data_IF_711856985661
#
_entry.id   IF_711856985661
#
_cell.length_a   1.000
_cell.length_b   1.000
_cell.length_c   1.000
_cell.angle_alpha   90.00
_cell.angle_beta   90.00
_cell.angle_gamma   90.00
#
_symmetry.space_group_name_H-M   'P 1'
#
loop_
_entity.id
_entity.type
_entity.pdbx_description
1 polymer ?
#
# COMPACT_ATOMS: atom_id res chain seq x y z
N UNK A 1 -28.30 -32.97 -27.84
CA UNK A 1 -28.57 -31.30 -27.64
C UNK A 1 -28.52 -31.48 -26.54
N UNK A 2 -26.93 -31.35 -25.61
CA UNK A 2 -27.33 -30.85 -23.97
C UNK A 2 -28.35 -29.98 -23.50
N UNK A 3 -29.20 -30.01 -23.11
CA UNK A 3 -29.96 -29.43 -22.22
C UNK A 3 -28.96 -28.60 -21.25
N UNK A 4 -29.56 -26.73 -21.31
CA UNK A 4 -28.39 -25.88 -20.41
C UNK A 4 -29.23 -26.14 -18.82
N UNK A 5 -28.80 -26.88 -17.89
CA UNK A 5 -29.67 -26.20 -16.87
C UNK A 5 -29.90 -24.72 -16.24
N UNK A 6 -31.03 -24.65 -16.07
CA UNK A 6 -30.58 -23.28 -15.42
C UNK A 6 -30.11 -23.03 -14.25
N UNK A 7 -29.08 -21.73 -14.02
CA UNK A 7 -28.49 -22.01 -13.47
C UNK A 7 -29.18 -21.20 -12.53
N UNK A 8 -29.01 -21.70 -10.69
CA UNK A 8 -30.39 -21.41 -9.21
C UNK A 8 -29.55 -19.90 -9.32
N UNK A 9 -31.14 -19.37 -9.36
CA UNK A 9 -31.71 -18.09 -8.87
C UNK A 9 -31.31 -17.72 -7.37
N UNK A 10 -29.91 -17.14 -6.64
CA UNK A 10 -30.11 -16.97 -5.62
C UNK A 10 -31.13 -16.54 -4.33
N UNK A 11 -31.31 -16.92 -3.52
CA UNK A 11 -32.61 -16.54 -2.45
C UNK A 11 -32.57 -14.96 -2.32
N UNK A 12 -31.28 -14.48 -2.04
CA UNK A 12 -31.27 -13.29 -1.97
C UNK A 12 -30.08 -12.52 -2.64
N UNK A 13 -30.31 -12.00 -4.30
CA UNK A 13 -29.56 -11.38 -4.75
C UNK A 13 -29.18 -9.55 -4.35
N UNK A 14 -27.72 -9.37 -4.28
CA UNK A 14 -27.17 -8.18 -3.72
C UNK A 14 -26.46 -7.29 -4.88
N UNK A 15 -27.22 -5.78 -5.03
CA UNK A 15 -26.85 -4.82 -5.69
C UNK A 15 -25.23 -4.91 -5.39
N UNK A 16 -24.20 -4.85 -6.16
CA UNK A 16 -23.07 -4.50 -6.02
C UNK A 16 -22.28 -3.97 -7.48
N UNK A 17 -22.01 -2.80 -6.80
CA UNK A 17 -20.43 -1.67 -7.70
C UNK A 17 -19.79 -2.18 -7.48
N UNK A 18 -18.41 -2.22 -8.53
CA UNK A 18 -17.27 -2.47 -8.74
C UNK A 18 -17.07 -0.74 -9.07
N UNK A 19 -15.75 -0.21 -7.89
CA UNK A 19 -15.70 1.19 -8.45
C UNK A 19 -14.36 1.46 -8.94
N UNK A 20 -13.45 0.50 -8.11
CA UNK A 20 -12.10 0.58 -8.65
C UNK A 20 -11.06 -0.81 -7.98
N UNK A 21 -10.07 -1.36 -9.06
CA UNK A 21 -9.42 -2.99 -9.34
C UNK A 21 -8.27 -2.13 -9.24
N UNK A 22 -7.20 -2.57 -8.04
CA UNK A 22 -5.73 -2.11 -7.84
C UNK A 22 -5.06 -3.96 -7.81
N UNK A 23 -3.71 -3.70 -8.07
CA UNK A 23 -3.15 -5.08 -8.22
C UNK A 23 -1.65 -4.67 -7.57
N UNK A 24 -1.33 -4.86 -6.31
CA UNK A 24 -0.51 -4.75 -5.04
C UNK A 24 0.27 -5.49 -5.30
N UNK A 25 2.03 -5.52 -5.41
CA UNK A 25 2.52 -6.91 -4.65
C UNK A 25 2.44 -6.92 -3.54
N UNK A 26 2.60 -5.86 -2.74
CA UNK A 26 2.48 -5.78 -1.31
C UNK A 26 1.62 -3.92 -1.00
N UNK A 27 1.09 -4.25 0.26
CA UNK A 27 -0.04 -3.12 0.88
C UNK A 27 0.77 -2.16 2.11
N UNK A 28 0.40 -0.89 2.08
CA UNK A 28 0.66 -0.11 3.20
C UNK A 28 -0.47 -0.42 3.99
N UNK A 29 -0.45 -0.94 5.53
CA UNK A 29 -1.64 -0.60 6.67
C UNK A 29 -0.65 0.02 8.08
N UNK A 30 -1.73 0.57 9.09
CA UNK A 30 -1.42 1.01 10.02
C UNK A 30 -0.66 -0.28 11.03
N UNK A 31 0.12 -0.52 11.00
CA UNK A 31 0.88 -0.89 12.16
C UNK A 31 1.07 -1.00 13.26
N UNK A 32 1.24 -0.06 13.65
CA UNK A 32 0.38 0.10 15.05
C UNK A 32 -0.32 1.75 15.51
N UNK A 33 -1.43 1.84 16.17
CA UNK A 33 -2.25 2.96 16.38
C UNK A 33 -1.53 4.39 15.74
N UNK A 34 -0.18 4.49 16.21
CA UNK A 34 0.81 5.92 15.08
C UNK A 34 1.72 5.64 14.04
N UNK A 35 1.55 3.86 13.70
CA UNK A 35 3.23 4.14 12.48
C UNK A 35 2.07 2.92 11.18
N UNK A 36 2.93 3.03 9.96
CA UNK A 36 2.70 2.19 8.89
C UNK A 36 4.14 1.59 8.69
N UNK A 37 3.37 -0.04 8.08
CA UNK A 37 4.28 -0.67 7.37
C UNK A 37 4.10 -1.46 6.57
N UNK A 38 5.04 -2.13 5.41
CA UNK A 38 4.63 -2.96 4.04
C UNK A 38 4.09 -4.51 4.92
N UNK A 39 3.34 -4.91 3.95
CA UNK A 39 2.63 -6.13 4.21
C UNK A 39 2.57 -6.75 2.67
N UNK A 40 2.56 -8.57 3.17
CA UNK A 40 3.23 -9.36 1.84
C UNK A 40 4.32 -9.33 1.05
N UNK A 41 4.24 -11.34 0.94
CA UNK A 41 5.45 -11.95 0.82
C UNK A 41 6.21 -11.69 -0.20
N UNK A 42 7.23 -12.60 -1.22
CA UNK A 42 7.75 -12.29 -2.31
C UNK A 42 6.98 -13.40 -3.68
N UNK A 43 5.76 -14.25 -2.68
CA UNK A 43 5.27 -15.42 -3.41
C UNK A 43 3.76 -14.83 -3.22
N UNK A 44 3.99 -14.02 -2.65
CA UNK A 44 2.06 -13.27 -3.08
C UNK A 44 1.83 -12.07 -3.49
N UNK A 45 1.13 -11.70 -3.62
CA UNK A 45 0.18 -10.44 -4.26
C UNK A 45 -1.38 -10.32 -3.43
N UNK A 46 -1.57 -8.98 -3.29
CA UNK A 46 -2.94 -8.77 -3.31
C UNK A 46 -3.47 -7.95 -4.83
N UNK A 47 -5.01 -8.21 -4.46
CA UNK A 47 -6.09 -7.59 -5.57
C UNK A 47 -6.68 -6.72 -4.58
N UNK A 48 -7.05 -5.68 -4.62
CA UNK A 48 -7.50 -4.13 -3.89
C UNK A 48 -9.02 -4.13 -4.73
N UNK A 49 -10.07 -4.57 -4.10
CA UNK A 49 -11.56 -3.77 -5.00
C UNK A 49 -12.36 -2.97 -3.92
N UNK A 50 -12.43 -1.75 -4.42
CA UNK A 50 -13.20 -1.19 -4.17
C UNK A 50 -14.69 -1.30 -4.94
N UNK A 51 -15.72 -1.48 -3.62
CA UNK A 51 -17.07 -2.16 -3.84
C UNK A 51 -17.98 -1.25 -3.20
N UNK A 52 -19.23 -0.37 -3.88
CA UNK A 52 -20.39 -0.01 -3.25
C UNK A 52 -21.18 -1.40 -3.23
N UNK A 53 -22.14 -1.24 -2.18
CA UNK A 53 -23.14 -2.35 -1.99
C UNK A 53 -24.42 -1.32 -1.07
N UNK A 54 -25.41 -1.78 -2.23
CA UNK A 54 -26.68 -1.40 -1.77
C UNK A 54 -27.30 -2.13 -0.45
N UNK A 55 -27.24 -3.52 -0.19
CA UNK A 55 -27.70 -3.84 0.80
C UNK A 55 -26.31 -4.46 1.90
N UNK A 56 -27.00 -5.14 2.85
CA UNK A 56 -25.68 -5.71 3.41
C UNK A 56 -25.19 -6.93 2.69
N UNK A 57 -23.83 -7.09 2.52
CA UNK A 57 -23.17 -8.33 1.98
C UNK A 57 -22.07 -8.92 3.23
N UNK A 58 -21.86 -9.73 3.47
CA UNK A 58 -20.69 -10.20 4.32
C UNK A 58 -19.20 -10.12 2.91
N UNK A 59 -18.21 -9.88 3.46
CA UNK A 59 -16.99 -10.16 2.56
C UNK A 59 -16.97 -11.47 2.67
N UNK A 60 -16.81 -12.46 3.42
CA UNK A 60 -17.10 -13.31 3.12
C UNK A 60 -18.33 -14.29 1.91
N UNK A 61 -18.91 -13.75 1.42
CA UNK A 61 -19.90 -13.95 0.13
C UNK A 61 -19.30 -13.22 -0.80
N UNK A 62 -18.17 -12.80 -1.06
CA UNK A 62 -17.52 -12.43 -2.13
C UNK A 62 -16.61 -13.77 -2.47
N UNK A 63 -15.98 -14.18 -3.77
CA UNK A 63 -15.47 -15.27 -4.82
C UNK A 63 -14.64 -14.73 -5.68
N UNK A 64 -13.50 -14.66 -5.14
CA UNK A 64 -12.63 -14.25 -6.63
C UNK A 64 -11.85 -15.87 -7.30
N UNK A 65 -12.48 -16.02 -8.33
CA UNK A 65 -11.78 -17.46 -8.76
C UNK A 65 -11.26 -16.86 -10.13
N UNK A 66 -10.25 -17.58 -9.88
CA UNK A 66 -8.93 -17.94 -10.63
C UNK A 66 -8.05 -18.96 -11.31
N UNK A 67 -7.60 -19.61 -12.60
CA UNK A 67 -7.16 -20.80 -12.76
C UNK A 67 -7.98 -21.97 -12.52
N UNK A 68 -9.43 -21.83 -11.95
CA UNK A 68 -9.71 -22.94 -11.35
C UNK A 68 -9.86 -23.62 -9.74
N UNK A 69 -9.06 -21.86 -9.18
CA UNK A 69 -9.02 -22.44 -7.48
C UNK A 69 -10.08 -20.89 -7.72
N UNK A 70 -10.65 -20.98 -6.10
CA UNK A 70 -11.17 -19.94 -5.54
C UNK A 70 -10.43 -19.10 -4.14
N UNK A 71 -10.37 -17.83 -3.89
CA UNK A 71 -9.58 -17.28 -2.98
C UNK A 71 -10.87 -16.57 -2.12
N UNK A 72 -10.62 -16.55 -1.08
CA UNK A 72 -11.57 -15.71 -0.26
C UNK A 72 -10.95 -14.52 0.31
N UNK A 73 -11.65 -13.25 0.43
CA UNK A 73 -11.42 -12.05 0.80
C UNK A 73 -10.58 -12.07 2.51
N UNK A 74 -9.92 -11.09 2.19
CA UNK A 74 -8.97 -11.20 4.10
C UNK A 74 -10.10 -9.93 4.85
N UNK A 75 -10.17 -10.52 6.16
CA UNK A 75 -10.81 -9.73 6.50
C UNK A 75 -9.64 -9.09 7.72
N UNK A 76 -8.46 -9.25 7.75
CA UNK A 76 -7.35 -8.98 8.45
C UNK A 76 -6.07 -9.07 7.45
N UNK A 77 -5.18 -8.09 7.54
CA UNK A 77 -3.97 -8.42 6.82
C UNK A 77 -3.07 -7.62 7.75
N UNK A 78 -2.42 -8.56 8.24
CA UNK A 78 -0.90 -8.71 9.52
C UNK A 78 -2.18 -8.42 10.80
N UNK A 79 -1.83 -7.23 11.57
CA UNK A 79 -2.55 -7.01 12.73
C UNK A 79 -4.13 -5.78 12.46
N UNK A 80 -3.82 -5.53 11.22
CA UNK A 80 -4.57 -4.43 11.36
C UNK A 80 -5.85 -4.22 10.22
N UNK A 81 -6.69 -2.87 10.15
CA UNK A 81 -7.60 -3.30 9.64
C UNK A 81 -8.11 -1.74 8.10
N UNK A 82 -6.53 -0.73 8.65
CA UNK A 82 -6.73 -0.05 7.49
C UNK A 82 -5.69 -0.05 6.52
N UNK A 83 -6.01 0.09 5.29
CA UNK A 83 -5.30 -0.19 3.88
C UNK A 83 -4.99 1.73 4.05
N UNK A 84 -3.69 2.11 4.02
CA UNK A 84 -3.50 3.31 3.90
C UNK A 84 -2.52 3.22 2.66
N UNK A 85 -2.79 4.53 1.40
CA UNK A 85 -4.09 5.52 1.85
C UNK A 85 -5.17 5.56 1.71
N UNK A 86 -5.83 4.32 0.95
CA UNK A 86 -7.32 3.86 0.69
C UNK A 86 -8.23 4.05 1.80
N UNK A 87 -7.98 4.10 2.98
CA UNK A 87 -9.05 3.98 3.75
C UNK A 87 -8.96 2.71 4.69
N UNK A 88 -10.23 1.93 4.59
CA UNK A 88 -10.10 1.18 5.77
C UNK A 88 -10.93 -0.66 4.63
N UNK A 89 -10.24 -1.40 5.29
CA UNK A 89 -10.91 -2.58 4.46
C UNK A 89 -12.63 -2.72 4.65
N UNK A 90 -13.16 -3.10 3.86
CA UNK A 90 -15.00 -3.37 3.94
C UNK A 90 -15.32 -3.98 5.27
N UNK A 91 -16.25 -3.87 5.89
CA UNK A 91 -17.35 -4.26 6.71
C UNK A 91 -18.37 -4.33 6.44
N UNK A 92 -19.76 -5.06 6.03
CA UNK A 92 -21.26 -5.03 6.10
C UNK A 92 -21.45 -3.89 7.49
N UNK A 93 -20.99 -3.88 7.81
CA UNK A 93 -21.83 -3.08 9.52
C UNK A 93 -21.10 -1.34 9.62
N UNK A 94 -20.66 -1.10 8.65
CA UNK A 94 -19.85 0.36 8.27
C UNK A 94 -19.97 1.40 7.15
N UNK A 95 -20.83 0.65 6.14
CA UNK A 95 -21.10 1.80 5.36
C UNK A 95 -21.55 0.71 4.08
N UNK A 96 -22.22 1.05 3.08
CA UNK A 96 -22.47 0.84 1.24
C UNK A 96 -20.60 0.72 0.53
N UNK A 97 -20.11 1.65 0.99
CA UNK A 97 -18.68 1.56 0.07
C UNK A 97 -17.10 1.22 0.89
N UNK A 98 -16.92 0.23 0.35
CA UNK A 98 -15.10 -0.22 1.03
C UNK A 98 -14.27 -0.88 0.48
N UNK A 99 -13.22 -0.89 0.78
CA UNK A 99 -12.10 -2.21 0.03
C UNK A 99 -12.34 -3.42 0.51
N UNK A 100 -12.33 -4.27 -0.35
CA UNK A 100 -11.86 -5.87 -0.36
C UNK A 100 -10.70 -6.08 -0.64
N UNK A 101 -10.29 -7.12 -0.12
CA UNK A 101 -8.43 -7.72 -0.31
C UNK A 101 -8.32 -9.04 -0.79
N UNK A 102 -7.76 -9.28 -1.77
CA UNK A 102 -7.76 -11.01 -1.95
C UNK A 102 -6.53 -10.64 -1.49
N UNK A 103 -5.63 -12.00 -0.45
CA UNK A 103 -4.16 -12.51 -1.28
C UNK A 103 -3.85 -13.46 -2.14
N UNK A 104 -3.37 -13.14 -2.97
CA UNK A 104 -3.04 -14.28 -4.26
C UNK A 104 -2.01 -15.09 -4.74
N UNK A 105 -1.54 -15.49 -5.59
CA UNK A 105 0.21 -16.06 -5.52
C UNK A 105 0.75 -15.01 -6.22
N UNK A 106 1.97 -14.89 -6.64
CA UNK A 106 2.61 -14.20 -7.01
C UNK A 106 3.93 -15.21 -8.07
N UNK A 107 3.48 -15.37 -9.60
CA UNK A 107 2.28 -15.05 -10.57
C UNK A 107 1.02 -15.88 -9.89
N UNK A 108 -0.15 -14.90 -10.52
CA UNK A 108 -1.20 -16.02 -10.56
C UNK A 108 -1.45 -17.28 -11.33
N UNK A 109 -0.52 -16.88 -12.69
CA UNK A 109 -0.81 -18.20 -13.40
C UNK A 109 -1.76 -18.42 -14.14
N UNK A 110 -2.83 -17.11 -14.35
CA UNK A 110 -4.27 -17.74 -14.90
C UNK A 110 -4.59 -16.83 -15.78
N UNK A 111 -5.38 -16.99 -17.21
CA UNK A 111 -6.31 -16.19 -18.40
C UNK A 111 -7.05 -15.19 -17.95
N UNK A 112 -7.42 -15.70 -16.80
CA UNK A 112 -8.67 -15.39 -16.52
C UNK A 112 -8.92 -14.90 -15.14
N UNK A 113 -9.61 -13.91 -14.12
CA UNK A 113 -10.15 -13.81 -13.06
C UNK A 113 -11.49 -13.34 -12.34
N UNK A 114 -12.45 -13.87 -12.18
CA UNK A 114 -13.85 -13.32 -11.97
C UNK A 114 -14.32 -13.36 -10.70
N UNK A 115 -14.41 -11.94 -10.24
CA UNK A 115 -15.37 -11.72 -9.22
C UNK A 115 -16.59 -11.99 -9.15
N UNK A 116 -17.04 -13.04 -7.80
CA UNK A 116 -18.58 -13.21 -7.90
C UNK A 116 -19.34 -12.73 -6.42
N UNK A 117 -20.33 -12.58 -6.46
CA UNK A 117 -21.54 -12.19 -5.03
C UNK A 117 -22.58 -13.45 -5.55
N UNK A 118 -23.95 -12.87 -4.09
CA UNK A 118 -24.67 -13.36 -4.24
C UNK A 118 -25.24 -12.59 -5.44
N UNK A 119 -26.01 -13.16 -6.60
CA UNK A 119 -26.39 -12.02 -7.81
C UNK A 119 -26.32 -11.74 -8.82
N UNK A 120 -24.38 -11.78 -8.56
CA UNK A 120 -23.81 -11.02 -9.56
C UNK A 120 -21.95 -11.40 -10.14
N UNK A 121 -21.44 -11.75 -11.08
CA UNK A 121 -19.91 -11.15 -10.86
C UNK A 121 -19.60 -10.72 -11.96
N UNK A 122 -18.08 -10.22 -12.28
CA UNK A 122 -17.67 -9.83 -13.10
C UNK A 122 -16.12 -10.11 -13.23
N UNK A 123 -16.52 -9.95 -14.24
CA UNK A 123 -15.01 -10.74 -14.80
C UNK A 123 -13.76 -9.19 -14.86
N UNK A 124 -12.82 -9.64 -14.31
CA UNK A 124 -11.63 -8.77 -14.01
C UNK A 124 -10.93 -8.62 -15.77
N UNK A 125 -10.67 -7.03 -15.96
CA UNK A 125 -10.33 -6.47 -17.11
C UNK A 125 -8.89 -7.32 -17.18
N UNK A 126 -8.60 -7.68 -18.56
CA UNK A 126 -7.84 -8.58 -19.42
C UNK A 126 -6.04 -7.32 -18.71
N UNK A 127 -6.26 -6.34 -18.20
CA UNK A 127 -5.33 -5.40 -18.14
C UNK A 127 -4.94 -5.54 -16.57
N UNK A 128 -5.57 -5.98 -15.84
CA UNK A 128 -5.62 -6.23 -13.98
C UNK A 128 -5.39 -8.18 -14.34
N UNK A 129 -5.82 -8.93 -15.22
CA UNK A 129 -5.28 -10.16 -15.18
C UNK A 129 -3.68 -9.81 -15.56
N UNK A 130 -3.23 -8.87 -16.37
CA UNK A 130 -2.14 -8.99 -16.55
C UNK A 130 -0.94 -8.34 -15.97
N UNK A 131 -1.84 -7.55 -14.75
CA UNK A 131 -0.71 -7.54 -14.03
C UNK A 131 -0.09 -8.42 -12.70
N UNK A 132 -1.47 -9.06 -12.47
CA UNK A 132 -1.66 -10.17 -11.45
C UNK A 132 -0.52 -11.45 -12.53
N UNK A 133 -0.40 -11.33 -13.54
CA UNK A 133 0.70 -12.50 -13.98
C UNK A 133 2.04 -12.39 -14.18
N UNK A 134 2.25 -10.77 -13.68
CA UNK A 134 3.51 -10.45 -13.60
C UNK A 134 4.67 -11.26 -12.66
N UNK A 135 5.86 -11.87 -13.39
CA UNK A 135 6.96 -12.33 -12.48
C UNK A 135 7.33 -11.98 -11.37
N UNK A 136 7.57 -12.01 -10.04
CA UNK A 136 8.30 -11.07 -8.97
C UNK A 136 9.83 -10.83 -9.37
N UNK A 137 9.41 -9.57 -9.10
CA UNK A 137 11.25 -8.81 -9.03
C UNK A 137 11.67 -8.50 -8.19
N UNK A 138 13.08 -8.25 -7.78
CA UNK A 138 14.06 -7.77 -6.58
C UNK A 138 14.32 -6.34 -7.22
N UNK A 139 14.66 -5.60 -5.90
CA UNK A 139 15.19 -4.04 -5.59
C UNK A 139 15.62 -3.69 -4.97
N UNK A 140 16.89 -3.23 -5.24
CA UNK A 140 18.17 -2.76 -4.42
C UNK A 140 17.86 -1.02 -4.00
N UNK A 141 17.99 -1.10 -2.71
CA UNK A 141 17.21 0.58 -1.99
C UNK A 141 18.03 1.47 -1.55
N UNK A 142 18.56 2.24 -1.73
CA UNK A 142 19.27 3.29 -1.29
C UNK A 142 18.43 4.38 -0.75
N UNK A 143 18.80 5.00 0.85
CA UNK A 143 17.96 6.19 1.44
C UNK A 143 19.18 7.25 1.59
N UNK A 144 18.87 7.91 1.47
CA UNK A 144 19.39 9.15 1.46
C UNK A 144 18.98 10.29 2.55
N UNK A 145 19.62 11.25 3.21
CA UNK A 145 19.11 12.31 3.88
C UNK A 145 20.08 13.10 4.67
N UNK A 146 19.86 14.45 4.80
CA UNK A 146 20.47 15.68 5.59
C UNK A 146 20.70 15.32 6.54
N UNK A 147 22.15 15.34 7.34
CA UNK A 147 22.85 14.72 8.85
C UNK A 147 21.81 16.10 9.41
N UNK A 148 21.56 17.08 9.11
CA UNK A 148 21.29 18.15 9.69
C UNK A 148 20.64 19.47 8.92
N UNK A 149 19.56 20.26 9.59
CA UNK A 149 19.18 20.88 8.84
C UNK A 149 18.79 22.35 10.19
N UNK A 150 18.81 23.55 9.21
CA UNK A 150 18.06 24.79 9.98
C UNK A 150 16.71 24.23 10.44
N UNK A 151 16.35 24.54 11.50
CA UNK A 151 14.95 24.96 11.68
C UNK A 151 14.17 25.28 10.96
N UNK A 152 12.93 25.51 9.97
CA UNK A 152 11.78 26.30 9.12
C UNK A 152 12.70 26.06 7.91
N UNK A 153 13.63 25.12 7.71
CA UNK A 153 14.51 24.79 6.44
C UNK A 153 14.33 23.40 6.13
N UNK A 154 13.71 22.88 4.79
CA UNK A 154 13.08 21.89 4.22
C UNK A 154 14.59 20.18 5.01
N UNK A 155 14.22 19.38 5.64
CA UNK A 155 15.12 18.07 5.51
C UNK A 155 14.61 16.95 4.29
N UNK A 156 15.14 17.36 3.11
CA UNK A 156 14.73 15.78 1.98
C UNK A 156 15.35 14.85 2.26
N UNK A 157 14.27 13.87 2.20
CA UNK A 157 14.50 11.99 2.34
C UNK A 157 14.87 12.26 1.21
N UNK A 158 15.30 11.03 -0.05
CA UNK A 158 15.70 10.62 -1.19
C UNK A 158 15.75 9.28 -0.81
N UNK A 159 14.77 8.30 -1.81
CA UNK A 159 14.89 7.04 -2.15
C UNK A 159 15.12 6.60 -3.47
N UNK A 160 16.25 5.92 -3.68
CA UNK A 160 16.35 5.53 -5.08
C UNK A 160 16.52 3.83 -5.22
N UNK A 161 15.79 3.71 -5.90
CA UNK A 161 15.03 2.36 -6.04
C UNK A 161 15.21 1.20 -7.50
N UNK A 162 16.39 0.60 -7.29
CA UNK A 162 16.89 0.21 -8.33
C UNK A 162 16.77 -1.44 -9.02
N UNK A 163 15.63 -1.77 -10.16
CA UNK A 163 15.67 -2.82 -10.01
C UNK A 163 16.34 -4.02 -10.83
N UNK A 164 16.85 -4.89 -9.92
CA UNK A 164 17.97 -5.52 -10.28
C UNK A 164 17.05 -7.05 -10.75
N UNK A 165 15.83 -6.62 -11.31
CA UNK A 165 15.14 -8.45 -11.84
C UNK A 165 14.95 -8.09 -13.16
N UNK A 166 15.02 -9.50 -13.69
CA UNK A 166 14.40 -9.52 -15.19
C UNK A 166 12.61 -9.10 -15.68
N UNK A 167 11.72 -8.55 -14.76
CA UNK A 167 10.69 -8.25 -14.86
C UNK A 167 10.15 -7.04 -14.22
N UNK A 168 9.62 -5.86 -14.78
CA UNK A 168 9.08 -4.88 -14.91
C UNK A 168 8.16 -4.99 -12.92
N UNK A 169 8.98 -4.44 -12.28
CA UNK A 169 7.86 -4.14 -10.43
C UNK A 169 7.56 -2.94 -10.17
N UNK A 170 6.66 -3.24 -9.26
CA UNK A 170 6.35 -2.47 -8.51
C UNK A 170 6.52 -2.42 -7.14
N UNK A 171 7.98 -1.26 -6.57
CA UNK A 171 7.98 -1.09 -5.27
C UNK A 171 7.22 -0.49 -4.40
N UNK A 172 6.67 -1.42 -3.17
CA UNK A 172 6.25 0.10 -2.25
C UNK A 172 6.77 -0.09 -0.56
N UNK A 173 7.08 0.88 -0.04
CA UNK A 173 7.38 1.69 1.05
C UNK A 173 6.42 2.09 1.74
N UNK A 174 6.33 2.09 3.03
CA UNK A 174 6.38 2.98 4.18
C UNK A 174 7.05 4.06 4.96
N UNK A 175 6.44 5.46 4.96
CA UNK A 175 7.78 5.92 5.59
C UNK A 175 7.03 6.97 6.49
N UNK A 176 7.68 6.11 7.90
CA UNK A 176 7.38 7.29 9.58
C UNK A 176 8.69 7.99 9.91
N UNK A 177 8.10 8.84 10.44
CA UNK A 177 8.82 10.21 11.50
C UNK A 177 8.61 9.46 12.62
N UNK A 178 9.76 10.32 13.98
CA UNK A 178 9.52 10.20 15.26
C UNK A 178 10.82 10.97 15.42
N UNK A 179 10.41 11.57 16.19
CA UNK A 179 11.03 12.78 17.03
C UNK A 179 10.29 14.05 16.79
N UNK A 180 10.52 15.16 17.09
CA UNK A 180 11.33 15.32 17.93
C UNK A 180 10.42 15.93 19.31
N UNK A 181 9.00 15.45 19.20
CA UNK A 181 7.73 16.18 20.17
C UNK A 181 6.76 14.65 19.75
N UNK A 182 7.01 13.83 19.09
CA UNK A 182 6.34 13.37 18.75
C UNK A 182 6.83 11.48 18.68
N UNK A 183 6.02 10.27 19.17
CA UNK A 183 6.40 9.08 19.19
C UNK A 183 6.76 7.86 18.01
N UNK A 184 5.58 8.01 16.78
CA UNK A 184 5.80 8.20 15.56
C UNK A 184 4.70 8.50 14.69
N UNK A 185 5.21 9.41 13.57
CA UNK A 185 3.77 9.89 12.93
C UNK A 185 3.63 8.97 11.34
N UNK A 186 3.05 8.54 10.74
CA UNK A 186 2.69 7.78 9.10
C UNK A 186 2.86 9.46 8.71
N UNK A 187 3.68 9.20 7.68
CA UNK A 187 3.89 10.30 6.62
C UNK A 187 3.41 9.96 5.30
N UNK A 188 3.47 8.65 5.04
CA UNK A 188 3.34 8.52 3.50
C UNK A 188 3.31 7.13 3.33
N UNK A 189 2.93 6.96 2.36
CA UNK A 189 3.01 5.55 1.47
C UNK A 189 3.69 6.08 0.04
N UNK A 190 4.52 4.87 -0.23
CA UNK A 190 5.62 4.98 -1.74
C UNK A 190 5.25 3.67 -2.64
N UNK A 191 4.89 4.32 -3.83
CA UNK A 191 4.69 3.21 -4.86
C UNK A 191 4.97 3.56 -5.94
N UNK A 192 6.60 2.84 -6.65
CA UNK A 192 7.35 3.12 -7.96
C UNK A 192 7.20 1.78 -9.18
N UNK A 193 7.00 1.89 -10.27
CA UNK A 193 7.04 0.89 -10.87
C UNK A 193 8.22 1.44 -11.31
N UNK A 194 9.15 0.72 -11.61
CA UNK A 194 10.48 0.64 -11.92
C UNK A 194 10.76 -0.64 -13.40
N UNK A 195 11.24 -0.46 -14.57
CA UNK A 195 11.60 -1.33 -15.50
C UNK A 195 12.65 -1.99 -14.89
N UNK A 196 13.26 -3.38 -15.59
CA UNK A 196 14.27 -4.22 -15.34
C UNK A 196 15.35 -3.30 -15.84
N UNK A 197 16.49 -3.09 -14.71
CA UNK A 197 17.58 -2.62 -14.73
C UNK A 197 17.34 -1.19 -14.76
N UNK A 198 16.35 -0.41 -14.42
CA UNK A 198 16.13 0.90 -14.22
C UNK A 198 16.48 1.10 -12.72
N UNK A 199 16.53 2.32 -12.78
CA UNK A 199 16.45 3.49 -11.47
C UNK A 199 16.06 4.08 -10.77
N UNK A 200 14.59 4.48 -10.13
CA UNK A 200 13.67 5.70 -10.07
C UNK A 200 13.93 6.14 -8.71
N UNK A 201 13.37 7.37 -8.33
CA UNK A 201 13.82 8.30 -7.33
C UNK A 201 12.97 8.78 -6.59
N UNK A 202 12.25 8.78 -5.58
CA UNK A 202 11.27 9.08 -4.85
C UNK A 202 11.65 10.06 -3.83
N UNK A 203 11.28 11.35 -3.40
CA UNK A 203 11.79 12.51 -2.79
C UNK A 203 10.60 12.60 -1.31
N UNK A 204 10.78 12.74 -0.81
CA UNK A 204 9.86 13.78 0.25
C UNK A 204 10.79 14.65 1.80
N UNK A 205 10.07 15.63 1.29
CA UNK A 205 10.67 17.04 2.51
C UNK A 205 9.24 17.09 3.50
N UNK A 206 10.20 17.08 4.87
CA UNK A 206 9.55 17.81 6.18
C UNK A 206 10.60 19.01 6.61
N UNK A 207 9.72 20.13 6.82
CA UNK A 207 10.19 21.53 7.35
C UNK A 207 10.30 21.19 9.10
N UNK A 208 11.37 21.20 10.05
CA UNK A 208 11.19 21.47 11.22
C UNK A 208 10.68 22.32 12.20
N UNK A 209 9.86 22.70 13.03
CA UNK A 209 9.87 23.68 13.02
C UNK A 209 10.60 24.52 14.36
N UNK A 210 10.57 25.84 14.26
CA UNK A 210 11.41 26.56 14.95
C UNK A 210 11.87 25.97 16.61
N UNK A 211 10.36 25.71 17.44
CA UNK A 211 10.80 25.43 18.74
C UNK A 211 11.49 24.04 18.60
N UNK A 212 11.65 23.27 17.75
CA UNK A 212 12.19 21.96 17.65
C UNK A 212 13.86 22.25 17.79
N UNK A 213 14.56 23.22 17.47
CA UNK A 213 15.90 23.88 17.44
C UNK A 213 16.78 22.96 18.66
N UNK A 214 17.36 22.37 17.46
CA UNK A 214 18.77 21.83 19.22
C UNK A 214 18.10 20.41 19.46
N UNK A 215 16.97 19.86 18.79
CA UNK A 215 16.64 18.56 18.54
C UNK A 215 17.04 17.71 17.78
N UNK A 216 16.33 16.49 17.33
CA UNK A 216 16.40 15.55 16.24
C UNK A 216 14.89 15.06 15.58
N UNK A 217 14.68 14.93 14.65
CA UNK A 217 13.95 13.86 13.77
C UNK A 217 14.44 13.09 13.28
N UNK A 218 14.08 11.58 13.58
CA UNK A 218 14.35 10.47 12.36
C UNK A 218 13.06 9.84 11.68
N UNK A 219 13.34 10.27 10.13
CA UNK A 219 12.95 9.40 8.67
C UNK A 219 12.89 8.02 9.30
N UNK A 220 11.76 6.69 9.57
CA UNK A 220 11.91 5.81 9.52
C UNK A 220 11.53 4.85 8.15
N UNK A 221 12.10 4.59 7.15
CA UNK A 221 11.34 3.72 6.22
C UNK A 221 11.74 2.22 5.76
N UNK A 222 10.51 2.28 5.96
CA UNK A 222 10.26 0.20 5.97
C UNK A 222 9.92 0.02 4.32
N UNK A 223 10.33 -1.39 3.91
CA UNK A 223 9.95 -1.85 2.88
C UNK A 223 9.75 -3.65 2.71
N UNK A 224 9.51 -4.31 1.77
CA UNK A 224 9.34 -5.91 2.09
C UNK A 224 10.70 -6.32 2.89
N UNK A 225 11.79 -6.16 2.13
CA UNK A 225 13.37 -6.53 1.87
C UNK A 225 14.07 -5.87 2.86
N UNK A 226 13.96 -4.88 4.11
CA UNK A 226 14.86 -3.90 4.62
C UNK A 226 14.21 -2.71 5.32
N UNK A 227 14.60 -1.58 6.51
CA UNK A 227 14.41 -1.15 6.60
C UNK A 227 15.40 -0.07 6.79
N UNK A 228 15.42 1.26 6.82
CA UNK A 228 16.37 2.61 7.12
C UNK A 228 16.08 3.44 7.64
N UNK A 229 16.73 4.05 9.03
CA UNK A 229 16.32 5.14 9.64
C UNK A 229 17.66 5.94 9.08
N UNK A 230 17.32 7.35 9.38
CA UNK A 230 17.74 8.42 9.05
C UNK A 230 17.41 9.78 10.15
N UNK A 231 18.07 10.29 11.09
CA UNK A 231 18.31 10.86 12.20
C UNK A 231 18.67 12.15 11.23
N UNK A 232 18.05 13.16 12.04
CA UNK A 232 18.28 14.63 11.07
C UNK A 232 18.32 15.62 12.44
N UNK A 233 19.67 15.85 12.76
CA UNK A 233 19.35 17.01 13.36
C UNK A 233 19.17 18.39 13.45
N UNK A 234 18.32 19.78 14.22
CA UNK A 234 17.93 20.37 13.78
C UNK A 234 18.83 21.93 14.07
N UNK A 235 19.38 22.33 13.80
CA UNK A 235 20.29 23.79 14.17
C UNK A 235 19.08 24.76 14.70
N UNK A 236 20.15 25.08 15.92
CA UNK A 236 19.45 26.49 16.29
C UNK A 236 19.72 27.25 15.55
N UNK A 237 18.91 28.43 15.54
CA UNK A 237 18.73 30.01 14.81
C UNK A 237 20.35 30.18 15.67
N UNK A 238 20.99 30.81 14.21
CA UNK A 238 22.52 31.95 14.48
C UNK A 238 21.73 32.70 15.24
N UNK A 239 22.15 32.91 16.78
CA UNK A 239 22.12 34.17 17.77
C UNK A 239 23.09 35.40 16.96
N UNK A 240 21.64 36.28 16.47
CA UNK A 240 22.07 37.95 15.83
C UNK A 240 23.10 38.73 16.72
N UNK A 241 24.19 38.57 16.91
CA UNK A 241 25.20 38.93 17.74
C UNK A 241 24.77 40.61 18.04
N UNK A 242 24.52 40.75 18.91
CA UNK A 242 23.86 41.93 19.65
C UNK A 242 25.51 42.62 19.44
N UNK A 243 25.39 43.46 18.44
CA UNK A 243 27.05 44.14 18.26
C UNK A 243 26.43 45.55 18.38
N UNK A 244 26.58 45.52 19.85
CA UNK A 244 25.76 46.80 20.82
C UNK A 244 27.40 47.97 20.89
N UNK A 245 27.08 48.69 19.81
CA UNK A 245 27.74 49.76 19.89
C UNK A 245 27.75 50.78 20.88
#
# INVERSE_FOLDING_TARGET
TPTASPTPTPENPVDLTVEAVTVAPQIVMLDTPDSIATYGGRDAQFLLVEVTVAEDLAPADLTLTAGGEEYEPREWIGEGLSLYPYGNLYFATEGETGWVAFELPKPLGSSSATLAWPGGSDDLAGAVVGALNREPTSFDVTVEAPEQVPADSPATLSVSVANTGDATGTFVGALNRTGPSVAYTPETAVELTVEPGATDTWEYSYTPDLEDAGAAFTFVFVWRDGNERREIGILEPEESGSDSS
#
